data_IF_314451889715
#
_entry.id   IF_314451889715
#
_cell.length_a   1.000
_cell.length_b   1.000
_cell.length_c   1.000
_cell.angle_alpha   90.00
_cell.angle_beta   90.00
_cell.angle_gamma   90.00
#
_symmetry.space_group_name_H-M   'P 1'
#
loop_
_entity.id
_entity.type
_entity.pdbx_description
1 polymer ?
#
# COMPACT_ATOMS: atom_id res chain seq x y z
N UNK A 1 -5.17 1.80 40.04
CA UNK A 1 -4.20 0.62 40.41
C UNK A 1 -4.75 -0.28 39.22
N UNK A 2 -3.11 -0.80 38.66
CA UNK A 2 -2.96 -1.55 37.49
C UNK A 2 -3.21 -2.71 37.31
N UNK A 3 -3.84 -3.11 36.01
CA UNK A 3 -3.44 -4.25 35.21
C UNK A 3 -3.49 -4.14 33.95
N UNK A 4 -2.21 -3.86 33.25
CA UNK A 4 -1.56 -3.93 32.06
C UNK A 4 -1.11 -5.95 31.74
N UNK A 5 -1.91 -6.55 30.84
CA UNK A 5 -1.49 -7.64 30.44
C UNK A 5 -0.43 -7.75 29.84
N UNK A 6 0.75 -8.19 29.74
CA UNK A 6 1.70 -8.46 29.20
C UNK A 6 1.97 -9.09 27.75
N UNK A 7 2.01 -8.92 26.57
CA UNK A 7 2.20 -9.67 25.35
C UNK A 7 3.10 -10.10 25.09
N UNK A 8 3.26 -11.69 25.00
CA UNK A 8 4.33 -12.37 24.96
C UNK A 8 4.66 -12.39 23.35
N UNK A 9 6.09 -11.52 23.39
CA UNK A 9 6.85 -11.97 21.89
C UNK A 9 7.61 -13.29 21.55
N UNK A 10 6.88 -14.05 20.51
CA UNK A 10 7.68 -14.79 20.10
C UNK A 10 8.98 -14.87 19.06
N UNK A 11 9.99 -15.17 19.66
CA UNK A 11 11.14 -15.00 18.44
C UNK A 11 11.25 -15.58 17.65
N UNK A 12 10.85 -15.88 16.54
CA UNK A 12 11.36 -16.34 15.78
C UNK A 12 12.67 -16.65 14.91
N UNK A 13 13.33 -17.64 15.35
CA UNK A 13 14.95 -17.53 14.80
C UNK A 13 15.24 -17.92 13.59
N UNK A 14 15.42 -17.36 12.84
CA UNK A 14 16.01 -17.81 11.29
C UNK A 14 17.78 -18.33 11.09
N UNK A 15 17.35 -19.64 10.49
CA UNK A 15 18.49 -20.59 10.69
C UNK A 15 19.24 -19.92 8.91
N UNK A 16 20.72 -19.37 9.32
CA UNK A 16 21.29 -19.18 7.66
C UNK A 16 21.94 -20.24 7.51
N UNK A 17 21.83 -21.04 6.33
CA UNK A 17 22.71 -21.91 6.42
C UNK A 17 23.33 -21.94 4.79
N UNK A 18 24.54 -21.38 5.37
CA UNK A 18 26.02 -21.29 4.11
C UNK A 18 26.38 -22.23 3.33
N UNK A 19 26.03 -22.36 2.51
CA UNK A 19 26.30 -23.63 1.54
C UNK A 19 27.59 -23.05 0.83
N UNK A 20 28.75 -23.34 1.12
CA UNK A 20 30.22 -23.14 0.26
C UNK A 20 30.63 -24.87 -0.18
N UNK A 21 30.67 -24.58 -1.19
CA UNK A 21 31.29 -25.61 -2.61
C UNK A 21 31.75 -24.88 -3.95
N UNK A 22 33.07 -25.04 -4.32
CA UNK A 22 33.83 -24.79 -5.13
C UNK A 22 34.49 -26.30 -5.68
N UNK A 23 34.24 -26.38 -6.78
CA UNK A 23 35.85 -26.95 -7.45
C UNK A 23 36.18 -26.67 -8.84
N UNK A 24 37.37 -26.81 -9.34
CA UNK A 24 38.08 -26.26 -10.59
C UNK A 24 37.95 -26.80 -11.32
N UNK A 25 37.67 -26.17 -12.83
CA UNK A 25 38.09 -26.81 -14.30
C UNK A 25 38.84 -25.59 -14.92
N UNK A 26 40.73 -26.50 -15.04
CA UNK A 26 41.31 -25.90 -15.97
C UNK A 26 41.45 -26.65 -17.24
N UNK A 27 41.15 -25.34 -18.18
CA UNK A 27 41.55 -26.08 -19.54
C UNK A 27 42.21 -25.22 -20.28
N UNK A 28 43.30 -25.78 -20.69
CA UNK A 28 44.28 -24.71 -21.98
C UNK A 28 43.64 -24.66 -23.31
N UNK A 29 43.45 -23.41 -23.85
CA UNK A 29 43.59 -24.13 -25.30
C UNK A 29 43.97 -22.31 -25.95
N UNK A 30 45.14 -22.09 -26.91
CA UNK A 30 45.84 -20.95 -26.98
C UNK A 30 45.39 -19.44 -27.58
N UNK A 31 45.71 -18.39 -27.28
CA UNK A 31 46.45 -17.08 -27.90
C UNK A 31 45.24 -16.11 -28.57
N UNK A 32 45.42 -15.00 -27.89
CA UNK A 32 45.91 -13.72 -28.55
C UNK A 32 44.50 -12.49 -29.09
N UNK A 33 44.25 -11.41 -28.16
CA UNK A 33 44.77 -10.55 -28.48
C UNK A 33 44.82 -9.05 -27.17
N UNK A 34 45.75 -8.71 -26.75
CA UNK A 34 45.52 -7.75 -25.86
C UNK A 34 45.04 -6.11 -26.62
N UNK A 35 44.38 -5.65 -25.62
CA UNK A 35 44.03 -4.18 -25.40
C UNK A 35 43.67 -3.89 -24.06
N UNK A 36 44.69 -2.92 -23.15
CA UNK A 36 44.72 -2.51 -21.61
C UNK A 36 43.15 -1.30 -21.88
N UNK A 37 42.22 -1.34 -21.05
CA UNK A 37 42.67 -0.27 -20.06
C UNK A 37 41.45 -0.02 -19.40
N UNK A 38 42.05 -0.11 -18.27
CA UNK A 38 41.16 0.83 -16.58
C UNK A 38 40.07 0.89 -16.70
N UNK A 39 39.31 0.72 -15.72
CA UNK A 39 39.42 1.40 -14.04
C UNK A 39 38.52 2.72 -14.01
N UNK A 40 37.93 3.21 -13.20
CA UNK A 40 36.99 2.86 -11.66
C UNK A 40 35.82 4.03 -11.40
N UNK A 41 34.82 3.36 -10.79
CA UNK A 41 34.28 3.55 -9.55
C UNK A 41 34.48 4.83 -8.81
N UNK A 42 33.22 5.32 -8.64
CA UNK A 42 32.71 5.99 -7.22
C UNK A 42 33.46 7.52 -6.86
N UNK A 43 32.73 8.41 -6.01
CA UNK A 43 31.92 9.17 -5.24
C UNK A 43 32.75 10.44 -4.96
N UNK A 44 32.05 11.25 -4.83
CA UNK A 44 31.98 12.68 -3.97
C UNK A 44 32.88 13.35 -2.94
N UNK A 45 33.41 14.51 -3.29
CA UNK A 45 33.58 15.04 -1.81
C UNK A 45 33.12 16.86 -2.21
N UNK A 46 32.39 17.33 -1.15
CA UNK A 46 32.46 18.74 -1.19
C UNK A 46 33.60 19.66 -0.56
N UNK A 47 33.67 20.93 -0.71
CA UNK A 47 34.09 21.77 0.03
C UNK A 47 33.57 23.35 -0.43
N UNK A 48 32.51 24.16 0.28
CA UNK A 48 33.26 25.19 1.13
C UNK A 48 32.63 26.26 0.60
N UNK A 49 32.15 27.55 1.63
CA UNK A 49 32.35 27.68 2.91
C UNK A 49 31.89 29.76 2.74
N UNK A 50 30.99 30.28 3.29
CA UNK A 50 30.44 31.74 4.04
C UNK A 50 30.47 32.40 3.11
N UNK A 51 29.62 33.73 3.61
CA UNK A 51 29.64 34.69 4.74
C UNK A 51 27.81 35.07 4.55
N UNK A 52 26.84 35.49 5.85
CA UNK A 52 26.58 36.33 6.26
C UNK A 52 25.53 37.42 5.39
N UNK A 53 24.31 37.50 5.70
CA UNK A 53 23.57 38.50 6.99
C UNK A 53 23.01 39.39 6.39
N UNK A 54 21.97 39.31 6.40
CA UNK A 54 20.94 40.90 6.21
C UNK A 54 19.29 40.44 6.93
N UNK A 55 18.99 41.53 7.82
CA UNK A 55 17.76 41.14 8.55
C UNK A 55 16.71 42.39 8.03
N UNK A 56 15.29 41.68 8.17
CA UNK A 56 14.33 42.85 8.08
C UNK A 56 13.50 43.03 7.14
N UNK A 57 12.65 42.73 6.57
CA UNK A 57 11.31 43.49 6.69
C UNK A 57 10.09 42.36 6.19
N UNK A 58 8.64 42.93 7.16
CA UNK A 58 7.96 42.17 7.22
C UNK A 58 6.62 42.63 6.02
N UNK A 59 6.21 41.29 5.44
CA UNK A 59 4.93 41.79 5.01
C UNK A 59 3.91 40.71 4.79
N UNK A 60 2.96 40.76 5.53
CA UNK A 60 1.90 39.86 5.43
C UNK A 60 1.11 39.69 4.36
N UNK A 61 0.83 38.60 3.17
CA UNK A 61 -0.22 38.46 2.69
C UNK A 61 -0.27 36.66 2.70
N UNK A 62 -1.60 36.29 2.90
CA UNK A 62 -2.14 35.12 3.41
C UNK A 62 -2.61 33.87 2.30
N UNK A 63 -1.87 33.18 2.03
CA UNK A 63 -2.36 32.15 1.12
C UNK A 63 -2.96 31.27 1.91
N UNK A 64 -4.35 30.92 1.24
CA UNK A 64 -5.65 30.18 1.68
C UNK A 64 -4.81 28.87 1.81
N UNK A 65 -4.84 28.11 3.73
CA UNK A 65 -4.54 27.10 3.33
C UNK A 65 -6.23 26.02 2.63
N UNK A 66 -6.34 25.28 1.66
CA UNK A 66 -7.14 24.93 1.81
C UNK A 66 -7.66 23.19 2.39
N UNK A 67 -7.90 23.84 3.29
CA UNK A 67 -8.72 22.64 3.96
C UNK A 67 -9.26 21.52 3.74
N UNK A 68 -8.74 20.58 3.68
CA UNK A 68 -9.28 19.38 2.92
C UNK A 68 -9.97 19.05 3.88
N UNK A 69 -11.44 18.66 3.00
CA UNK A 69 -12.85 19.39 3.75
C UNK A 69 -13.27 17.52 3.73
N UNK A 70 -12.76 17.25 4.86
CA UNK A 70 -13.60 15.64 4.83
C UNK A 70 -14.79 16.18 5.13
N UNK A 71 -15.66 15.64 4.27
CA UNK A 71 -17.17 15.73 4.34
C UNK A 71 -17.94 14.32 4.49
N UNK A 72 -17.97 14.97 5.97
CA UNK A 72 -18.44 13.91 6.83
C UNK A 72 -20.10 14.23 6.75
N UNK A 73 -21.17 13.40 5.89
CA UNK A 73 -22.11 13.29 5.75
C UNK A 73 -22.31 12.51 7.08
N UNK A 74 -23.58 13.17 7.81
CA UNK A 74 -23.89 12.33 8.45
C UNK A 74 -24.91 10.77 8.79
N UNK A 75 -24.81 9.89 9.12
CA UNK A 75 -25.12 8.60 9.19
C UNK A 75 -26.53 8.49 9.58
N UNK A 76 -27.35 8.13 9.00
CA UNK A 76 -28.01 6.54 9.47
C UNK A 76 -27.06 5.14 9.71
N UNK A 77 -28.09 4.91 11.13
CA UNK A 77 -27.68 3.46 11.18
C UNK A 77 -27.25 2.63 9.92
N UNK A 78 -26.09 1.88 9.69
CA UNK A 78 -24.86 1.10 8.17
C UNK A 78 -24.55 -0.40 8.63
N UNK A 79 -24.76 -0.74 7.99
CA UNK A 79 -24.57 -2.43 7.99
C UNK A 79 -23.37 -2.29 6.91
N UNK A 80 -21.57 -2.75 7.11
CA UNK A 80 -20.61 -2.91 6.72
C UNK A 80 -20.77 -4.36 6.42
N UNK A 81 -19.48 -4.93 5.30
CA UNK A 81 -19.91 -6.07 4.62
C UNK A 81 -18.69 -6.07 4.43
N UNK A 82 -17.71 -7.10 5.74
CA UNK A 82 -16.08 -6.91 4.84
C UNK A 82 -15.77 -8.77 4.60
N UNK A 83 -15.00 -8.45 3.67
CA UNK A 83 -14.66 -10.09 2.82
C UNK A 83 -12.97 -10.18 3.54
N UNK A 84 -12.94 -11.63 3.83
CA UNK A 84 -11.07 -11.77 3.66
C UNK A 84 -10.91 -13.24 2.97
N UNK A 85 -9.78 -13.56 2.71
CA UNK A 85 -9.95 -14.21 1.82
C UNK A 85 -9.76 -15.95 3.19
N UNK A 86 -10.75 -17.19 2.28
CA UNK A 86 -10.64 -18.34 2.97
C UNK A 86 -9.71 -19.02 3.59
N UNK A 87 -9.57 -19.78 4.29
CA UNK A 87 -8.45 -20.77 4.52
C UNK A 87 -7.78 -21.45 3.60
N UNK A 88 -8.56 -21.42 2.32
CA UNK A 88 -7.19 -21.97 1.21
C UNK A 88 -7.19 -21.04 0.14
N UNK A 89 -7.58 -19.69 0.57
CA UNK A 89 -6.97 -18.69 -0.48
C UNK A 89 -7.55 -18.77 -1.83
N UNK A 90 -8.90 -19.51 -1.86
CA UNK A 90 -10.04 -19.99 -3.45
C UNK A 90 -11.24 -19.18 -3.66
N UNK A 91 -11.38 -18.43 -2.44
CA UNK A 91 -12.76 -17.68 -2.31
C UNK A 91 -12.72 -17.08 -1.21
N UNK A 92 -13.83 -16.08 -1.07
CA UNK A 92 -13.95 -15.14 0.55
C UNK A 92 -14.71 -15.87 2.14
N UNK A 93 -14.10 -15.53 2.89
CA UNK A 93 -15.21 -15.59 3.99
C UNK A 93 -16.05 -14.20 4.08
N UNK A 94 -17.64 -13.93 4.05
CA UNK A 94 -17.86 -12.53 3.99
C UNK A 94 -18.71 -12.49 5.98
N UNK A 95 -18.05 -11.24 6.15
CA UNK A 95 -18.78 -10.87 7.80
C UNK A 95 -19.50 -10.10 7.71
N UNK A 96 -20.83 -9.81 7.98
CA UNK A 96 -21.75 -8.62 8.27
C UNK A 96 -21.17 -8.37 9.38
N UNK A 97 -21.60 -6.55 9.63
CA UNK A 97 -21.46 -5.74 11.14
C UNK A 97 -21.74 -4.93 10.64
N UNK A 98 -22.85 -4.46 12.31
CA UNK A 98 -23.74 -3.19 11.92
C UNK A 98 -22.37 -2.11 12.95
N UNK A 99 -23.21 -0.78 12.53
CA UNK A 99 -22.10 0.48 12.96
C UNK A 99 -23.28 0.97 13.12
N UNK A 100 -22.85 2.55 14.09
CA UNK A 100 -23.78 3.51 14.08
C UNK A 100 -23.32 4.28 12.35
N UNK A 101 -22.33 4.57 12.26
CA UNK A 101 -21.87 4.68 10.87
C UNK A 101 -20.70 4.05 10.60
N UNK A 102 -20.94 3.94 9.09
CA UNK A 102 -19.84 3.44 8.02
C UNK A 102 -19.15 4.07 7.67
N UNK A 103 -18.03 4.31 7.63
CA UNK A 103 -16.66 5.15 7.00
C UNK A 103 -16.18 4.12 6.37
N UNK A 104 -15.28 4.58 5.01
CA UNK A 104 -13.88 4.26 4.88
C UNK A 104 -13.03 3.65 5.66
N UNK A 105 -12.33 4.49 6.66
CA UNK A 105 -11.13 4.15 7.46
C UNK A 105 -11.94 3.16 8.57
N UNK A 106 -13.41 3.14 8.81
CA UNK A 106 -13.56 2.02 9.61
C UNK A 106 -13.40 0.86 9.07
N UNK A 107 -14.01 0.58 7.72
CA UNK A 107 -13.77 -0.40 7.01
C UNK A 107 -12.55 -1.07 6.91
N UNK A 108 -11.54 0.06 6.52
CA UNK A 108 -10.10 -0.30 6.88
C UNK A 108 -9.65 -0.92 7.87
N UNK A 109 -9.88 -0.11 9.04
CA UNK A 109 -9.28 -0.69 10.09
C UNK A 109 -10.14 -1.59 10.96
N UNK A 110 -10.79 -2.36 10.40
CA UNK A 110 -11.53 -3.87 10.48
C UNK A 110 -10.67 -5.09 9.55
N UNK A 111 -10.44 -4.91 8.44
CA UNK A 111 -9.80 -5.69 7.12
C UNK A 111 -8.09 -5.71 8.09
N UNK A 112 -7.29 -4.14 8.72
CA UNK A 112 -6.26 -4.31 9.37
C UNK A 112 -6.14 -5.78 10.50
N UNK A 113 -7.64 -5.39 11.30
CA UNK A 113 -7.72 -6.19 12.68
C UNK A 113 -7.55 -7.45 12.21
N UNK A 114 -8.53 -7.55 11.16
CA UNK A 114 -8.45 -9.04 10.43
C UNK A 114 -7.47 -9.58 9.85
N UNK A 115 -6.10 -8.71 9.64
CA UNK A 115 -4.88 -9.55 9.16
C UNK A 115 -4.88 -9.44 7.45
N UNK A 116 -6.09 -8.93 7.01
CA UNK A 116 -6.44 -8.80 5.25
C UNK A 116 -5.40 -7.48 4.97
N UNK A 117 -5.17 -6.39 5.63
CA UNK A 117 -4.91 -5.38 5.17
C UNK A 117 -3.48 -4.94 6.13
N UNK A 118 -1.81 -5.20 6.29
CA UNK A 118 -1.44 -4.49 7.35
C UNK A 118 -1.44 -2.82 7.72
N UNK A 119 -1.09 -2.47 8.69
CA UNK A 119 -1.59 -1.20 10.18
C UNK A 119 -1.02 0.05 9.11
N UNK A 120 0.16 -0.54 7.77
CA UNK A 120 0.30 0.65 7.34
C UNK A 120 -0.08 1.29 6.23
N UNK A 121 -1.60 0.60 5.88
CA UNK A 121 -2.75 1.45 5.02
C UNK A 121 -3.67 2.21 5.95
N UNK A 122 -3.66 3.00 5.48
CA UNK A 122 -4.40 3.81 5.88
C UNK A 122 -5.36 4.85 4.27
N UNK A 123 -6.57 5.33 4.48
CA UNK A 123 -7.34 5.78 3.67
C UNK A 123 -7.19 7.37 3.83
N UNK A 124 -6.89 7.69 2.85
CA UNK A 124 -6.17 9.16 1.63
C UNK A 124 -7.54 10.28 1.58
N UNK A 125 -8.01 9.79 0.72
CA UNK A 125 -9.18 9.79 0.49
C UNK A 125 -10.63 8.76 -0.34
N UNK A 126 -11.81 9.30 0.21
CA UNK A 126 -12.76 8.65 -0.32
C UNK A 126 -14.12 9.96 -0.75
N UNK A 127 -14.61 9.19 -2.29
CA UNK A 127 -15.33 10.00 -3.21
C UNK A 127 -16.73 8.63 -3.71
N UNK A 128 -17.89 9.29 -3.23
CA UNK A 128 -18.77 8.35 -4.56
C UNK A 128 -19.17 9.00 -5.17
N UNK A 129 -18.80 8.53 -6.48
CA UNK A 129 -18.60 8.92 -8.19
C UNK A 129 -19.96 8.10 -9.06
N UNK A 130 -19.92 9.20 -9.99
CA UNK A 130 -20.82 8.16 -11.17
C UNK A 130 -20.11 7.76 -11.89
N UNK A 131 -20.35 6.51 -12.35
CA UNK A 131 -19.48 5.54 -13.82
C UNK A 131 -20.53 5.25 -14.54
N UNK A 132 -20.33 6.02 -15.90
CA UNK A 132 -21.54 5.79 -17.04
C UNK A 132 -22.90 5.66 -16.34
N UNK A 133 -23.29 6.29 -15.28
CA UNK A 133 -25.22 6.37 -15.15
C UNK A 133 -24.61 5.00 -14.00
N UNK A 134 -23.48 4.48 -13.36
CA UNK A 134 -23.66 3.50 -12.73
C UNK A 134 -22.82 4.11 -11.30
N UNK A 135 -23.62 4.15 -9.81
CA UNK A 135 -22.78 4.15 -9.00
C UNK A 135 -21.48 3.73 -8.66
N UNK A 136 -20.14 4.09 -8.59
CA UNK A 136 -18.93 4.22 -8.38
C UNK A 136 -18.50 4.38 -7.10
N UNK A 137 -17.23 4.17 -6.88
CA UNK A 137 -16.38 4.45 -5.55
C UNK A 137 -14.68 5.50 -6.77
N UNK A 138 -14.18 6.10 -5.33
CA UNK A 138 -13.05 6.36 -5.75
C UNK A 138 -12.24 5.83 -4.31
N UNK A 139 -11.12 5.31 -3.92
CA UNK A 139 -10.55 5.11 -2.86
C UNK A 139 -9.52 5.07 -2.98
N UNK A 140 -8.82 6.37 -2.29
CA UNK A 140 -7.27 6.46 -2.31
C UNK A 140 -6.64 5.95 -1.11
N UNK A 141 -5.68 5.33 -0.97
CA UNK A 141 -4.95 4.87 -0.19
C UNK A 141 -3.29 5.28 0.11
N UNK A 142 -2.88 5.45 1.01
CA UNK A 142 -1.32 5.47 1.55
C UNK A 142 -0.44 4.75 0.96
N UNK A 143 0.59 4.98 0.25
CA UNK A 143 1.54 4.32 -0.61
C UNK A 143 1.76 2.67 0.53
N UNK A 144 1.76 2.83 1.66
CA UNK A 144 1.72 1.46 2.44
C UNK A 144 1.01 0.33 1.82
N UNK A 145 -0.38 0.41 0.85
CA UNK A 145 -1.10 -0.63 0.45
C UNK A 145 -0.56 -0.76 -0.80
N UNK A 146 0.01 0.06 -1.87
CA UNK A 146 0.87 -0.55 -2.86
C UNK A 146 2.17 -1.22 -2.72
N UNK A 147 3.15 -0.91 -1.30
CA UNK A 147 4.02 -1.92 -1.21
C UNK A 147 3.85 -3.10 -1.01
N UNK A 148 2.45 -3.22 -0.07
CA UNK A 148 2.09 -4.30 0.45
C UNK A 148 1.46 -5.10 -0.79
N UNK A 149 0.79 -4.85 -1.52
CA UNK A 149 0.32 -5.85 -2.81
C UNK A 149 1.26 -6.05 -3.47
N UNK A 150 2.40 -4.94 -3.80
CA UNK A 150 3.42 -4.93 -4.63
C UNK A 150 4.97 -6.29 -3.67
N UNK A 151 4.59 -6.53 -3.23
CA UNK A 151 5.38 -7.50 -1.85
C UNK A 151 4.80 -8.76 -1.78
N UNK A 152 3.69 -9.50 -2.50
CA UNK A 152 2.76 -10.46 -3.39
C UNK A 152 3.32 -11.17 -4.11
N UNK A 153 2.85 -12.17 -3.93
CA UNK A 153 2.98 -13.46 -5.46
C UNK A 153 1.31 -12.68 -5.83
N UNK A 154 1.35 -13.48 -7.12
CA UNK A 154 -0.26 -13.29 -8.09
C UNK A 154 -1.70 -13.83 -7.37
N UNK A 155 -1.33 -14.53 -6.60
CA UNK A 155 -2.22 -15.45 -6.05
C UNK A 155 -2.81 -14.43 -4.54
N UNK A 156 -1.74 -14.12 -3.87
CA UNK A 156 -2.54 -13.15 -2.49
C UNK A 156 -2.46 -12.02 -3.32
N UNK A 157 -2.49 -11.10 -3.95
CA UNK A 157 -2.35 -9.99 -4.85
C UNK A 157 -3.98 -9.95 -5.49
N UNK A 158 -3.96 -11.43 -5.75
CA UNK A 158 -5.35 -11.56 -5.91
C UNK A 158 -6.95 -11.45 -5.26
N UNK A 159 -6.30 -12.28 -4.12
CA UNK A 159 -7.00 -12.52 -3.05
C UNK A 159 -7.11 -11.08 -1.95
N UNK A 160 -6.02 -10.03 -1.54
CA UNK A 160 -6.11 -8.78 -1.40
C UNK A 160 -6.59 -7.84 -1.85
N UNK A 161 -6.72 -8.12 -3.57
CA UNK A 161 -7.34 -6.76 -4.41
C UNK A 161 -8.92 -7.38 -4.11
N UNK A 162 -9.17 -8.32 -4.32
CA UNK A 162 -10.89 -8.94 -4.25
C UNK A 162 -11.30 -8.82 -2.89
N UNK A 163 -10.53 -8.96 -1.73
CA UNK A 163 -10.79 -8.52 -0.39
C UNK A 163 -11.08 -6.86 -0.34
N UNK A 164 -10.49 -6.19 -0.58
CA UNK A 164 -10.86 -4.76 -0.46
C UNK A 164 -11.88 -4.49 -1.28
N UNK A 165 -12.13 -4.84 -2.68
CA UNK A 165 -12.51 -3.71 -3.57
C UNK A 165 -14.20 -4.84 -3.56
N UNK A 166 -14.46 -6.29 -3.19
CA UNK A 166 -15.82 -6.36 -2.59
C UNK A 166 -16.35 -6.15 -1.89
N UNK A 167 -15.36 -5.73 -0.47
CA UNK A 167 -15.88 -4.92 1.14
C UNK A 167 -16.46 -3.67 0.51
N UNK A 168 -15.89 -2.69 -0.40
CA UNK A 168 -16.30 -1.57 -0.53
C UNK A 168 -17.52 -1.61 -1.39
N UNK A 169 -17.12 -2.38 -2.45
CA UNK A 169 -18.72 -2.15 -3.45
C UNK A 169 -19.81 -2.81 -2.72
N UNK A 170 -19.74 -3.97 -2.10
CA UNK A 170 -21.02 -4.60 -1.45
C UNK A 170 -21.42 -3.50 -0.01
N UNK A 171 -20.71 -2.95 0.57
CA UNK A 171 -20.73 -2.09 1.78
C UNK A 171 -21.54 -1.13 0.93
N UNK A 172 -21.31 -0.36 -0.05
CA UNK A 172 -21.24 0.91 -0.57
C UNK A 172 -22.71 0.58 -1.07
N UNK A 173 -22.94 -0.73 -2.01
CA UNK A 173 -23.72 -0.49 -3.00
C UNK A 173 -23.52 -0.21 -4.72
N UNK A 174 -22.38 0.15 -4.39
CA UNK A 174 -21.39 0.61 -5.57
C UNK A 174 -21.23 -0.80 -6.67
N UNK A 175 -21.20 -0.30 -7.94
CA UNK A 175 -20.67 -1.36 -9.27
C UNK A 175 -19.60 -1.58 -9.82
N UNK A 176 -18.55 -0.91 -9.39
CA UNK A 176 -17.65 -0.55 -9.54
C UNK A 176 -17.01 0.62 -8.19
N UNK A 177 -15.28 0.37 -8.54
CA UNK A 177 -14.10 1.21 -7.41
C UNK A 177 -13.15 1.13 -8.29
N UNK A 178 -12.56 2.56 -8.17
CA UNK A 178 -11.21 3.01 -8.88
C UNK A 178 -10.06 2.79 -7.50
N UNK A 179 -9.45 2.38 -7.79
CA UNK A 179 -8.17 2.42 -6.24
C UNK A 179 -6.56 2.75 -6.81
N UNK A 180 -6.35 4.28 -5.99
CA UNK A 180 -5.31 4.74 -6.17
C UNK A 180 -4.47 4.69 -5.10
N UNK A 181 -3.28 5.16 -5.14
CA UNK A 181 -1.95 5.31 -3.94
C UNK A 181 -1.65 6.58 -4.40
N UNK A 182 -1.74 7.01 -2.80
CA UNK A 182 -1.31 8.72 -2.95
C UNK A 182 -1.45 9.33 -4.59
N UNK A 183 -2.83 9.21 -4.33
CA UNK A 183 -3.79 10.35 -5.47
C UNK A 183 -3.51 9.47 -6.94
N UNK A 184 -2.82 8.68 -7.47
CA UNK A 184 -2.36 8.27 -8.66
C UNK A 184 -2.85 6.17 -8.73
N UNK A 185 -2.70 6.08 -10.26
CA UNK A 185 -3.28 4.59 -10.42
C UNK A 185 -1.80 4.16 -9.98
N UNK A 186 -1.59 3.00 -10.43
CA UNK A 186 -0.32 2.31 -9.39
C UNK A 186 -0.60 1.03 -10.63
N UNK A 187 0.87 0.08 -10.07
CA UNK A 187 1.31 -1.06 -10.70
C UNK A 187 2.14 -2.17 -10.15
N UNK A 188 1.74 -3.28 -10.22
CA UNK A 188 2.74 -4.75 -9.13
C UNK A 188 3.54 -5.05 -10.69
N UNK A 189 4.44 -6.19 -10.15
CA UNK A 189 4.87 -6.80 -10.82
C UNK A 189 3.88 -8.02 -11.70
N UNK A 190 3.08 -8.08 -11.18
CA UNK A 190 1.44 -8.74 -11.89
C UNK A 190 0.56 -8.00 -12.81
N UNK A 191 0.41 -6.74 -11.55
CA UNK A 191 -0.86 -5.96 -12.17
C UNK A 191 -0.90 -4.38 -12.70
N UNK A 192 -1.75 -4.25 -13.36
CA UNK A 192 -1.74 -2.41 -13.62
C UNK A 192 -3.46 -2.23 -13.02
N UNK A 193 -3.50 -1.69 -12.00
CA UNK A 193 -4.41 -0.80 -11.33
C UNK A 193 -5.03 0.56 -12.10
N UNK A 194 -5.02 0.97 -13.49
CA UNK A 194 -5.65 1.67 -13.80
C UNK A 194 -6.74 1.91 -14.30
N UNK A 195 -7.77 2.35 -13.44
CA UNK A 195 -9.31 2.31 -13.54
C UNK A 195 -10.16 2.08 -12.70
N UNK A 196 -11.61 1.83 -13.10
CA UNK A 196 -12.53 1.10 -12.45
C UNK A 196 -12.40 -0.03 -12.60
N UNK A 197 -12.39 -0.96 -10.99
CA UNK A 197 -12.27 -2.46 -10.92
C UNK A 197 -13.67 -2.96 -10.66
N UNK A 198 -14.66 -3.82 -11.16
CA UNK A 198 -15.48 -4.55 -11.04
C UNK A 198 -15.16 -5.74 -9.83
N UNK A 199 -16.63 -6.20 -9.09
CA UNK A 199 -16.06 -7.46 -8.27
C UNK A 199 -15.19 -8.44 -8.40
N UNK A 200 -14.51 -9.23 -8.01
CA UNK A 200 -13.99 -10.34 -7.71
C UNK A 200 -14.60 -11.69 -7.61
N UNK A 201 -14.92 -12.92 -8.29
CA UNK A 201 -15.42 -13.63 -7.90
C UNK A 201 -14.21 -15.12 -7.50
#
# INVERSE_FOLDING_TARGET
MHSMKAKKLSAILLAFCLGTGGIAGCGTGDEVKTTEQEAESNTSQEDGQDTQKTEKEENKEEAPKEEKETSSIPAENGKAIIYSPNENADGYNKQEMDFEEVSPGMIIGQMVGDGTLPDSVVVQNFEEVDNEGEPALRLDLSSGFGEYVQSMGTAGEDMTMGSLVNTFLDTYGASSIEILVDGEAFSTGHSEYSGFLSRYE
#
